data_IF_858603168792
#
_entry.id   IF_858603168792
#
_cell.length_a   1.000
_cell.length_b   1.000
_cell.length_c   1.000
_cell.angle_alpha   90.00
_cell.angle_beta   90.00
_cell.angle_gamma   90.00
#
_symmetry.space_group_name_H-M   'P 1'
#
loop_
_entity.id
_entity.type
_entity.pdbx_description
1 polymer ?
#
# COMPACT_ATOMS: atom_id res chain seq x y z
N UNK A 1 -5.30 -11.82 15.79
CA UNK A 1 -5.51 -11.48 16.77
C UNK A 1 -5.50 -10.27 17.81
N UNK A 2 -4.28 -10.48 18.31
CA UNK A 2 -3.64 -9.65 19.11
C UNK A 2 -4.39 -8.02 19.09
N UNK A 3 -4.36 -7.71 17.85
CA UNK A 3 -4.39 -5.91 17.52
C UNK A 3 -6.09 -5.54 17.54
N UNK A 4 -6.97 -7.05 17.41
CA UNK A 4 -8.52 -6.83 17.53
C UNK A 4 -8.96 -6.56 19.07
N UNK A 5 -8.34 -7.28 19.89
CA UNK A 5 -8.49 -8.14 20.84
C UNK A 5 -8.02 -6.34 21.98
N UNK A 6 -6.94 -6.16 21.55
CA UNK A 6 -6.55 -4.32 22.02
C UNK A 6 -7.33 -3.87 21.45
N UNK A 7 -7.92 -3.39 20.27
CA UNK A 7 -8.97 -2.93 20.46
C UNK A 7 -9.78 -2.51 20.06
N UNK A 8 -10.71 -3.68 20.00
CA UNK A 8 -11.90 -4.09 20.32
C UNK A 8 -12.03 -4.95 21.18
N UNK A 9 -11.90 -5.03 22.71
CA UNK A 9 -11.73 -6.51 23.13
C UNK A 9 -13.09 -7.15 23.27
N UNK A 10 -14.01 -6.45 23.32
CA UNK A 10 -15.76 -6.74 23.85
C UNK A 10 -16.38 -7.24 22.57
N UNK A 11 -15.95 -7.74 21.22
CA UNK A 11 -16.36 -7.51 20.03
C UNK A 11 -17.26 -8.62 20.28
N UNK A 12 -18.23 -8.77 19.56
CA UNK A 12 -18.90 -10.31 19.71
C UNK A 12 -18.52 -11.07 18.74
N UNK A 13 -17.87 -10.68 17.49
CA UNK A 13 -17.32 -11.57 16.76
C UNK A 13 -16.15 -12.41 16.94
N UNK A 14 -15.22 -11.66 17.86
CA UNK A 14 -14.20 -12.79 18.28
C UNK A 14 -13.86 -13.91 18.45
N UNK A 15 -15.08 -14.49 19.28
CA UNK A 15 -14.97 -16.17 18.86
C UNK A 15 -15.14 -16.66 16.94
N UNK A 16 -16.12 -16.11 16.32
CA UNK A 16 -15.83 -16.61 15.06
C UNK A 16 -15.21 -16.20 14.32
N UNK A 17 -13.70 -14.85 14.73
CA UNK A 17 -12.81 -15.03 13.57
C UNK A 17 -11.45 -15.70 14.37
N UNK A 18 -11.39 -16.30 15.51
CA UNK A 18 -11.04 -17.64 15.88
C UNK A 18 -11.17 -18.63 15.47
N UNK A 19 -12.46 -19.09 15.61
CA UNK A 19 -12.89 -20.35 14.43
C UNK A 19 -12.38 -20.34 13.22
N UNK A 20 -12.23 -18.87 12.10
CA UNK A 20 -11.80 -19.13 11.39
C UNK A 20 -10.36 -19.16 10.69
N UNK A 21 -9.67 -18.53 11.42
CA UNK A 21 -8.43 -18.78 11.60
C UNK A 21 -7.77 -20.04 12.16
N UNK A 22 -8.90 -21.05 12.74
CA UNK A 22 -7.90 -22.05 13.22
C UNK A 22 -8.23 -22.93 11.92
N UNK A 23 -9.44 -23.07 10.88
CA UNK A 23 -9.78 -23.57 9.91
C UNK A 23 -9.43 -22.91 8.67
N UNK A 24 -8.08 -21.75 8.87
CA UNK A 24 -7.28 -21.66 7.62
C UNK A 24 -6.77 -22.44 7.03
N UNK A 25 -6.78 -22.92 6.01
CA UNK A 25 -5.78 -23.81 4.80
C UNK A 25 -5.31 -23.01 3.80
N UNK A 26 -5.93 -22.14 3.15
CA UNK A 26 -5.46 -21.45 1.90
C UNK A 26 -5.90 -20.13 1.88
N UNK A 27 -5.15 -19.13 0.98
CA UNK A 27 -5.89 -17.78 0.99
C UNK A 27 -7.14 -17.33 0.77
N UNK A 28 -7.93 -18.12 0.41
CA UNK A 28 -9.39 -18.13 0.71
C UNK A 28 -10.09 -17.75 2.34
N UNK A 29 -9.83 -19.32 2.60
CA UNK A 29 -10.36 -19.16 4.01
C UNK A 29 -9.06 -18.01 5.03
N UNK A 30 -7.99 -17.63 4.49
CA UNK A 30 -7.13 -16.89 5.07
C UNK A 30 -8.23 -15.44 4.89
N UNK A 31 -8.56 -15.30 3.78
CA UNK A 31 -9.16 -13.90 4.00
C UNK A 31 -10.70 -13.97 4.49
N UNK A 32 -11.30 -15.05 4.62
CA UNK A 32 -12.33 -14.96 5.75
C UNK A 32 -12.31 -14.25 6.96
N UNK A 33 -10.98 -15.09 7.48
CA UNK A 33 -10.49 -14.52 8.67
C UNK A 33 -10.37 -13.36 8.84
N UNK A 34 -9.14 -12.40 7.96
CA UNK A 34 -8.98 -11.49 7.98
C UNK A 34 -10.32 -10.35 7.47
N UNK A 35 -11.33 -10.76 7.06
CA UNK A 35 -12.70 -10.03 6.78
C UNK A 35 -13.26 -10.13 8.15
N UNK A 36 -13.08 -10.93 8.68
CA UNK A 36 -13.72 -10.96 10.60
C UNK A 36 -13.21 -10.23 11.31
N UNK A 37 -11.66 -9.90 11.27
CA UNK A 37 -11.01 -9.39 12.20
C UNK A 37 -11.64 -7.81 11.42
N UNK A 38 -11.69 -7.30 10.13
CA UNK A 38 -11.81 -6.16 9.50
C UNK A 38 -13.31 -5.90 9.94
N UNK A 39 -14.27 -6.43 9.95
CA UNK A 39 -15.79 -5.73 10.62
C UNK A 39 -15.46 -5.58 12.20
N UNK A 40 -14.21 -5.89 12.97
CA UNK A 40 -14.61 -5.71 14.54
C UNK A 40 -13.67 -4.58 14.47
N UNK A 41 -12.86 -4.12 13.67
CA UNK A 41 -12.02 -3.03 13.67
C UNK A 41 -12.87 -2.14 13.19
N UNK A 42 -13.81 -2.04 12.33
CA UNK A 42 -14.50 -1.06 11.31
C UNK A 42 -15.18 0.28 12.96
N UNK A 43 -15.66 -0.73 13.93
CA UNK A 43 -16.25 -0.08 15.21
C UNK A 43 -15.51 -0.22 16.27
N UNK A 44 -14.27 0.19 15.95
CA UNK A 44 -13.20 0.14 17.16
C UNK A 44 -13.29 1.43 17.69
N UNK A 45 -12.91 1.84 18.66
CA UNK A 45 -13.32 3.28 19.66
C UNK A 45 -11.64 3.66 19.91
N UNK A 46 -10.71 2.62 19.47
CA UNK A 46 -9.66 3.45 19.84
C UNK A 46 -8.77 5.01 19.36
N UNK A 47 -8.89 5.61 20.22
CA UNK A 47 -8.30 6.99 20.11
C UNK A 47 -6.76 7.41 19.65
N UNK A 48 -5.94 5.95 19.86
CA UNK A 48 -4.81 6.17 19.54
C UNK A 48 -4.20 5.32 18.06
N UNK A 49 -5.27 4.94 17.52
CA UNK A 49 -5.33 4.39 16.29
C UNK A 49 -6.37 4.45 15.12
N UNK A 50 -5.33 5.63 13.84
CA UNK A 50 -6.58 5.19 12.60
C UNK A 50 -6.40 4.24 12.00
N UNK A 51 -7.34 3.88 11.00
CA UNK A 51 -7.68 2.67 10.70
C UNK A 51 -8.37 2.66 9.56
N UNK A 52 -7.37 2.97 8.62
CA UNK A 52 -7.65 3.51 6.86
C UNK A 52 -8.67 2.58 5.84
N UNK A 53 -9.59 3.33 5.72
CA UNK A 53 -10.45 2.33 4.53
C UNK A 53 -9.49 1.53 3.42
N UNK A 54 -9.79 0.46 2.71
CA UNK A 54 -8.90 -0.17 1.54
C UNK A 54 -8.31 0.67 0.66
N UNK A 55 -7.31 0.89 0.10
CA UNK A 55 -7.13 1.90 -0.78
C UNK A 55 -6.18 2.93 -0.31
N UNK A 56 -6.49 3.50 0.92
CA UNK A 56 -6.78 5.29 1.28
C UNK A 56 -5.53 5.42 1.60
N UNK A 57 -4.36 4.47 2.35
CA UNK A 57 -3.43 4.29 3.05
C UNK A 57 -2.43 5.29 1.77
N UNK A 58 -1.26 5.69 2.79
CA UNK A 58 0.45 6.60 1.83
C UNK A 58 0.83 5.44 1.56
N UNK A 59 1.03 4.37 1.95
CA UNK A 59 1.50 2.96 1.64
C UNK A 59 1.03 2.34 0.60
N UNK A 60 1.56 2.23 -0.62
CA UNK A 60 0.67 1.05 -1.88
C UNK A 60 2.21 -0.11 -2.04
N UNK A 61 1.68 -1.00 -2.94
CA UNK A 61 2.18 -1.88 -3.62
C UNK A 61 2.77 -0.91 -4.84
N UNK A 62 3.77 -1.30 -5.51
CA UNK A 62 4.18 -1.04 -6.45
C UNK A 62 3.69 -1.28 -7.65
N UNK A 63 3.19 -3.01 -7.95
CA UNK A 63 2.38 -3.75 -9.11
C UNK A 63 0.94 -2.98 -8.83
N UNK A 64 0.45 -2.13 -8.47
CA UNK A 64 -0.69 -1.50 -8.29
C UNK A 64 -1.04 -0.43 -9.28
N UNK A 65 0.53 -0.03 -9.53
CA UNK A 65 -0.09 1.55 -10.83
C UNK A 65 1.62 0.92 -11.97
N UNK A 66 2.30 -0.50 -11.88
CA UNK A 66 3.39 -0.74 -12.69
C UNK A 66 4.39 0.15 -12.46
N UNK A 67 4.48 0.69 -10.73
CA UNK A 67 5.65 1.60 -10.19
C UNK A 67 5.19 2.98 -10.31
N UNK A 68 4.22 3.21 -11.04
CA UNK A 68 4.25 4.62 -11.79
C UNK A 68 4.15 5.59 -9.91
N UNK A 69 5.18 6.12 -10.21
CA UNK A 69 5.18 7.16 -8.85
C UNK A 69 4.47 8.82 -8.66
N UNK A 70 3.68 9.48 -7.86
CA UNK A 70 3.26 10.68 -8.05
C UNK A 70 3.83 10.84 -6.40
N UNK A 71 4.86 12.24 -7.02
CA UNK A 71 5.64 13.47 -5.76
C UNK A 71 4.02 13.66 -4.90
N UNK A 72 3.08 14.23 -5.38
CA UNK A 72 2.12 15.01 -4.58
C UNK A 72 0.88 14.34 -3.60
N UNK A 73 0.91 12.97 -4.23
CA UNK A 73 0.24 11.47 -3.33
C UNK A 73 0.92 10.54 -2.46
N UNK A 74 1.82 9.90 -3.09
CA UNK A 74 2.74 8.68 -3.03
C UNK A 74 3.85 9.32 -1.41
N UNK A 75 3.25 8.15 -0.15
CA UNK A 75 4.54 8.39 0.70
C UNK A 75 5.53 7.40 0.45
N UNK A 76 5.10 6.39 0.37
CA UNK A 76 6.16 5.17 -0.17
C UNK A 76 5.59 4.11 -1.22
N UNK A 77 6.58 2.93 -1.39
CA UNK A 77 6.11 1.60 -1.43
C UNK A 77 6.24 0.43 -0.80
N UNK A 78 5.32 -0.42 -0.77
CA UNK A 78 5.34 -1.52 -0.14
C UNK A 78 6.25 -2.67 -0.61
N UNK A 79 6.05 -3.68 0.25
CA UNK A 79 6.80 -5.03 -0.58
C UNK A 79 7.97 -4.61 -1.84
N UNK A 80 9.04 -3.68 -1.90
CA UNK A 80 9.97 -3.75 -2.71
C UNK A 80 10.93 -4.69 -2.59
N UNK A 81 10.86 -6.25 -2.71
CA UNK A 81 12.23 -7.39 -2.82
C UNK A 81 13.21 -7.28 -3.68
N UNK A 82 14.11 -7.07 -3.59
CA UNK A 82 15.35 -6.44 -5.02
C UNK A 82 15.22 -7.96 -6.10
N UNK A 83 14.58 -9.19 -5.12
CA UNK A 83 14.55 -10.54 -5.99
C UNK A 83 13.03 -10.50 -7.09
N UNK A 84 12.21 -8.97 -7.17
CA UNK A 84 11.32 -9.29 -8.01
C UNK A 84 11.26 -7.78 -8.41
N UNK A 85 12.64 -6.97 -8.53
CA UNK A 85 12.97 -5.36 -9.24
C UNK A 85 13.08 -6.20 -10.64
N UNK A 86 12.56 -5.25 -11.82
CA UNK A 86 12.38 -5.62 -13.19
C UNK A 86 13.22 -4.08 -13.29
N UNK A 87 13.66 -4.17 -14.88
CA UNK A 87 14.47 -3.11 -15.43
C UNK A 87 13.08 -2.00 -16.07
N UNK A 88 12.90 -0.91 -16.07
CA UNK A 88 12.16 -0.24 -16.81
C UNK A 88 12.77 -0.72 -18.22
N UNK A 89 11.16 -0.52 -19.03
CA UNK A 89 11.12 -0.54 -20.53
C UNK A 89 10.54 0.55 -20.98
N UNK A 90 10.94 1.38 -21.98
CA UNK A 90 10.10 2.09 -22.77
C UNK A 90 9.02 2.12 -23.09
N UNK A 91 8.39 0.69 -23.31
CA UNK A 91 7.38 0.00 -23.65
C UNK A 91 6.06 0.31 -22.67
N UNK A 92 6.56 0.42 -21.29
CA UNK A 92 5.85 0.55 -19.87
C UNK A 92 5.69 1.91 -19.41
N UNK A 93 6.51 3.56 -20.04
CA UNK A 93 5.81 4.14 -19.77
C UNK A 93 4.43 4.63 -20.08
N UNK A 94 4.06 4.97 -18.85
CA UNK A 94 2.50 5.65 -18.90
C UNK A 94 1.34 4.98 -18.71
N UNK A 95 1.98 3.67 -18.36
CA UNK A 95 1.07 2.57 -18.69
C UNK A 95 0.99 2.01 -17.34
N UNK A 96 0.13 2.42 -16.45
CA UNK A 96 -0.49 2.16 -14.38
C UNK A 96 -0.59 0.86 -14.64
N UNK A 97 -1.10 0.10 -15.65
CA UNK A 97 -1.20 -1.82 -15.79
C UNK A 97 -0.10 -2.47 -15.88
N UNK A 98 0.37 -3.12 -14.78
CA UNK A 98 1.16 -4.45 -15.30
C UNK A 98 1.08 -5.66 -14.58
N UNK A 99 1.89 -6.85 -14.88
CA UNK A 99 1.86 -7.26 -13.80
C UNK A 99 1.18 -7.58 -12.39
N UNK A 100 0.30 -8.65 -11.87
CA UNK A 100 0.08 -8.51 -10.57
C UNK A 100 0.98 -8.86 -9.83
N UNK A 101 0.66 -8.07 -8.62
CA UNK A 101 1.58 -8.90 -7.30
C UNK A 101 3.23 -8.07 -7.17
N UNK A 102 4.35 -9.04 -7.39
CA UNK A 102 5.37 -8.71 -7.42
C UNK A 102 6.40 -8.20 -7.78
N UNK A 103 5.90 -7.78 -9.26
CA UNK A 103 7.17 -6.79 -10.04
C UNK A 103 6.94 -5.90 -9.84
N UNK A 104 8.32 -5.17 -9.60
CA UNK A 104 8.58 -3.22 -9.39
C UNK A 104 9.52 -2.99 -10.02
N UNK A 105 9.55 -1.47 -10.05
CA UNK A 105 10.50 -1.09 -10.86
C UNK A 105 11.20 -0.09 -9.94
N UNK A 106 12.12 0.30 -9.97
CA UNK A 106 12.91 1.69 -9.08
C UNK A 106 12.48 3.25 -10.08
N UNK A 107 11.44 3.79 -9.41
CA UNK A 107 11.33 4.78 -10.11
C UNK A 107 12.60 5.87 -9.86
N UNK A 108 13.79 5.65 -8.85
CA UNK A 108 14.89 6.57 -8.52
C UNK A 108 15.85 6.66 -9.90
N UNK A 109 16.08 7.32 -10.44
CA UNK A 109 17.11 7.25 -11.89
C UNK A 109 18.30 6.87 -11.28
N UNK A 110 18.77 7.70 -10.14
CA UNK A 110 20.03 7.22 -9.21
C UNK A 110 20.08 6.01 -8.50
N UNK A 111 21.22 5.14 -8.24
CA UNK A 111 20.42 4.40 -6.71
C UNK A 111 20.74 5.30 -5.48
N UNK A 112 20.58 5.04 -4.40
CA UNK A 112 20.07 5.42 -3.10
C UNK A 112 21.55 5.48 -2.75
N UNK A 113 22.46 6.26 -2.34
CA UNK A 113 23.19 6.63 -1.71
C UNK A 113 23.23 6.87 -0.13
N UNK A 114 23.25 5.73 0.51
CA UNK A 114 22.92 5.33 2.22
C UNK A 114 23.54 5.79 2.47
N UNK A 115 24.72 6.78 2.68
CA UNK A 115 26.21 7.33 3.40
C UNK A 115 25.45 8.78 3.56
N UNK A 116 25.44 9.09 2.20
CA UNK A 116 24.52 10.65 2.08
C UNK A 116 23.55 10.92 3.00
N UNK A 117 22.67 9.83 2.89
CA UNK A 117 20.98 9.46 3.93
C UNK A 117 21.54 9.47 5.79
N UNK A 118 22.58 8.76 5.75
CA UNK A 118 22.44 9.13 6.73
C UNK A 118 23.79 10.18 7.50
N UNK A 119 24.24 10.90 6.60
CA UNK A 119 25.18 12.04 7.25
C UNK A 119 24.38 12.99 7.11
N UNK A 120 23.10 13.26 6.73
CA UNK A 120 22.08 14.26 6.46
C UNK A 120 22.86 15.47 5.62
N UNK A 121 23.89 15.19 4.58
CA UNK A 121 24.15 15.83 3.27
C UNK A 121 23.37 16.15 2.92
N UNK A 122 22.28 17.12 3.38
CA UNK A 122 21.28 17.69 2.57
C UNK A 122 21.33 18.95 1.87
N UNK A 123 21.54 19.39 0.62
CA UNK A 123 21.28 20.31 -0.15
C UNK A 123 22.54 21.88 0.34
N UNK A 124 23.06 21.59 1.05
CA UNK A 124 24.12 22.93 1.94
C UNK A 124 25.57 22.74 1.43
N UNK A 125 25.84 21.99 0.82
CA UNK A 125 26.94 21.48 0.50
C UNK A 125 27.35 21.50 -0.95
N UNK A 126 26.47 21.44 -1.36
CA UNK A 126 26.47 21.20 -3.23
C UNK A 126 26.67 22.72 -3.51
N UNK A 127 27.81 23.24 -5.09
CA UNK A 127 27.59 24.78 -5.24
C UNK A 127 26.33 25.04 -5.86
N UNK A 128 26.22 26.64 -6.14
CA UNK A 128 25.07 26.88 -6.39
C UNK A 128 25.65 27.19 -7.93
N UNK A 129 25.15 25.96 -8.85
CA UNK A 129 24.89 26.14 -10.08
C UNK A 129 23.59 26.02 -10.48
N UNK A 130 22.52 27.33 -10.52
CA UNK A 130 21.16 27.47 -10.94
C UNK A 130 20.33 26.40 -10.35
N UNK A 131 19.40 27.04 -9.29
CA UNK A 131 17.63 26.95 -9.14
C UNK A 131 17.52 25.80 -8.51
N UNK A 132 17.80 26.19 -7.07
CA UNK A 132 17.77 25.44 -5.55
C UNK A 132 17.86 26.57 -4.67
N UNK A 133 16.83 26.90 -4.61
CA UNK A 133 16.15 27.66 -3.41
C UNK A 133 15.78 27.30 -2.62
N UNK A 134 16.72 27.30 -0.95
CA UNK A 134 16.83 26.41 0.01
C UNK A 134 15.49 25.39 0.29
N UNK A 135 16.26 23.88 0.49
CA UNK A 135 15.28 23.26 1.43
C UNK A 135 14.46 21.62 0.78
N UNK A 136 14.20 21.77 -0.47
CA UNK A 136 13.53 21.16 -1.41
C UNK A 136 14.30 19.72 -1.95
N UNK A 137 14.17 18.72 -0.71
CA UNK A 137 14.91 17.45 -0.97
C UNK A 137 13.49 17.20 -1.94
N UNK A 138 14.38 16.26 -3.53
CA UNK A 138 13.40 16.33 -4.01
C UNK A 138 14.06 14.77 -4.92
N UNK A 139 13.41 13.60 -4.35
CA UNK A 139 14.10 12.30 -5.20
C UNK A 139 14.35 12.74 -6.52
N UNK A 140 15.04 12.15 -6.96
CA UNK A 140 15.89 12.02 -8.33
C UNK A 140 15.07 10.88 -8.82
N UNK A 141 13.54 11.19 -9.43
CA UNK A 141 12.51 10.41 -10.24
C UNK A 141 12.82 10.23 -11.90
N UNK A 142 13.11 8.87 -11.95
CA UNK A 142 12.84 8.49 -13.51
C UNK A 142 11.63 9.24 -14.08
N UNK A 143 11.46 9.89 -14.93
CA UNK A 143 10.40 10.89 -15.19
C UNK A 143 8.91 10.36 -16.13
N UNK A 144 10.04 9.16 -16.75
CA UNK A 144 8.31 8.04 -17.21
C UNK A 144 7.74 7.57 -16.51
N UNK A 145 7.99 7.38 -14.94
CA UNK A 145 7.24 6.47 -14.23
C UNK A 145 6.66 7.55 -13.23
N UNK A 146 7.11 9.11 -13.93
CA UNK A 146 6.02 9.77 -12.98
C UNK A 146 4.29 10.15 -13.46
N UNK A 147 3.48 10.25 -12.63
CA UNK A 147 2.14 10.28 -12.50
C UNK A 147 1.54 11.26 -11.97
N UNK A 148 0.24 11.97 -12.11
CA UNK A 148 -0.26 12.95 -11.51
C UNK A 148 -0.98 12.09 -10.56
N UNK A 149 -1.46 12.66 -9.35
CA UNK A 149 -1.91 12.15 -8.35
C UNK A 149 -3.32 12.16 -8.92
N UNK A 150 -3.98 12.31 -9.74
CA UNK A 150 -5.51 12.32 -10.39
C UNK A 150 -5.16 10.81 -11.12
N UNK A 151 -4.43 11.37 -11.86
CA UNK A 151 -4.24 9.63 -12.66
C UNK A 151 -4.35 8.51 -11.94
N UNK A 152 -3.62 8.24 -10.95
CA UNK A 152 -3.24 7.18 -10.16
C UNK A 152 -4.93 7.12 -9.45
N UNK A 153 -5.26 8.03 -8.71
CA UNK A 153 -6.41 7.97 -8.14
C UNK A 153 -7.52 7.37 -8.67
N UNK A 154 -7.74 7.81 -9.79
CA UNK A 154 -9.05 7.68 -11.20
C UNK A 154 -8.31 5.64 -11.37
N UNK A 155 -7.18 5.19 -11.64
CA UNK A 155 -6.62 4.13 -11.43
C UNK A 155 -6.92 3.18 -10.33
N UNK A 156 -6.77 3.48 -9.20
CA UNK A 156 -6.96 2.80 -7.80
C UNK A 156 -8.13 2.59 -7.51
N UNK A 157 -9.00 3.95 -8.05
CA UNK A 157 -10.68 3.67 -7.48
C UNK A 157 -11.13 2.64 -8.28
N UNK A 158 -11.12 2.06 -9.61
CA UNK A 158 -10.76 1.24 -10.41
C UNK A 158 -11.40 -0.47 -9.38
N UNK A 159 -9.41 -0.41 -9.02
CA UNK A 159 -9.20 -1.27 -7.85
C UNK A 159 -9.99 -1.38 -6.74
N UNK A 160 -9.92 -0.83 -6.45
CA UNK A 160 -10.74 -0.56 -4.81
C UNK A 160 -12.07 -0.38 -4.63
N UNK A 161 -13.16 -0.66 -6.15
CA UNK A 161 -14.13 -1.34 -6.14
C UNK A 161 -13.98 -2.66 -6.47
N UNK A 162 -13.47 -3.03 -7.38
CA UNK A 162 -13.46 -4.50 -7.20
C UNK A 162 -12.98 -5.46 -5.98
N UNK A 163 -12.27 -4.59 -5.02
CA UNK A 163 -11.87 -5.30 -3.64
C UNK A 163 -13.51 -5.18 -2.65
N UNK A 164 -13.74 -4.03 -2.83
CA UNK A 164 -14.72 -4.29 -2.03
C UNK A 164 -15.99 -4.51 -2.43
N UNK A 165 -16.12 -4.91 -3.80
CA UNK A 165 -17.34 -5.77 -4.44
C UNK A 165 -17.22 -7.43 -3.79
N UNK A 166 -15.68 -7.84 -4.33
CA UNK A 166 -15.51 -9.06 -3.52
C UNK A 166 -15.61 -8.95 -1.83
N UNK A 167 -15.08 -8.02 -0.90
CA UNK A 167 -15.37 -7.89 0.44
C UNK A 167 -16.85 -7.99 0.43
N UNK A 168 -17.78 -7.12 -0.20
CA UNK A 168 -19.07 -7.35 -0.01
C UNK A 168 -19.76 -8.98 -0.15
N UNK A 169 -19.65 -9.77 -1.21
CA UNK A 169 -19.75 -10.94 -1.83
C UNK A 169 -19.06 -12.20 -0.84
N UNK A 170 -18.23 -11.88 0.40
CA UNK A 170 -17.60 -12.90 1.31
C UNK A 170 -18.09 -12.32 2.72
N UNK A 171 -19.13 -11.01 3.33
CA UNK A 171 -19.51 -11.16 4.59
C UNK A 171 -21.07 -12.23 4.88
N UNK A 172 -20.87 -13.14 3.67
CA UNK A 172 -21.73 -14.20 4.11
C UNK A 172 -20.96 -14.97 5.36
N UNK A 173 -19.79 -15.59 4.98
CA UNK A 173 -18.95 -16.16 5.92
C UNK A 173 -18.64 -15.86 7.38
N UNK A 174 -18.98 -14.79 7.36
CA UNK A 174 -18.49 -14.06 8.88
C UNK A 174 -19.79 -13.86 10.12
N UNK A 175 -21.07 -14.49 9.09
CA UNK A 175 -22.34 -14.33 10.40
C UNK A 175 -22.11 -15.49 10.91
N UNK A 176 -23.40 -15.39 11.98
CA UNK A 176 -23.38 -16.77 12.98
C UNK A 176 -24.39 -17.27 12.13
N UNK A 177 -24.70 -18.39 11.78
CA UNK A 177 -26.20 -19.39 11.85
C UNK A 177 -26.81 -19.65 10.25
N UNK A 178 -25.38 -19.64 9.28
CA UNK A 178 -26.12 -20.17 7.99
C UNK A 178 -24.83 -21.26 7.28
N UNK A 179 -24.77 -22.40 7.95
CA UNK A 179 -24.47 -23.85 7.45
C UNK A 179 -25.25 -24.33 6.69
#
# INVERSE_FOLDING_TARGET
>A
MFMVEQLAPNATLIPRCWELWRNTTNFETLTRYTLCCREILKNSTAKNVVIYGKGEGWARDAWLTNSHWSPDRDFMFHAMKEEHKKKFSPDEKGKLDGPPYWPWISTLRTPLDTEECRMGKFAKDLPPTSLHQSGDFRWDHEPDLISSAKQLNDHMDKRRKAVEDEYRSKLIYIQPGRQ
#
